data_IF_965794325209
#
_entry.id   IF_965794325209
#
_cell.length_a   1.000
_cell.length_b   1.000
_cell.length_c   1.000
_cell.angle_alpha   90.00
_cell.angle_beta   90.00
_cell.angle_gamma   90.00
#
_symmetry.space_group_name_H-M   'P 1'
#
loop_
_entity.id
_entity.type
_entity.pdbx_description
1 polymer ?
#
# COMPACT_ATOMS: atom_id res chain seq x y z
N UNK A 1 -43.06 -1.97 36.08
CA UNK A 1 -41.61 -2.00 37.30
C UNK A 1 -40.83 -1.29 36.50
N UNK A 2 -39.55 -0.62 37.54
CA UNK A 2 -38.80 -0.03 36.38
C UNK A 2 -37.06 -0.36 36.73
N UNK A 3 -36.70 -0.66 35.66
CA UNK A 3 -35.27 -0.86 35.27
C UNK A 3 -34.93 -0.65 33.80
N UNK A 4 -34.51 0.71 33.26
CA UNK A 4 -33.03 1.47 33.11
C UNK A 4 -32.13 0.93 32.79
N UNK A 5 -30.85 1.31 31.86
CA UNK A 5 -30.23 1.03 30.63
C UNK A 5 -29.18 0.93 31.03
N UNK A 6 -27.99 0.22 30.79
CA UNK A 6 -26.52 0.89 30.32
C UNK A 6 -25.78 0.59 31.68
N UNK A 7 -24.26 -0.23 31.34
CA UNK A 7 -23.41 0.91 31.38
C UNK A 7 -22.18 -0.51 30.26
N UNK A 8 -21.89 0.18 28.89
CA UNK A 8 -20.73 -0.51 28.21
C UNK A 8 -19.84 -0.03 28.01
N UNK A 9 -19.38 1.25 28.72
CA UNK A 9 -18.07 2.23 28.30
C UNK A 9 -16.96 1.82 29.10
N UNK A 10 -17.08 0.77 29.86
CA UNK A 10 -15.64 0.37 31.07
C UNK A 10 -14.67 -0.39 30.39
N UNK A 11 -15.19 -1.18 29.10
CA UNK A 11 -13.95 -1.76 28.50
C UNK A 11 -13.42 -0.70 27.34
N UNK A 12 -12.93 0.57 27.53
CA UNK A 12 -12.18 1.48 26.58
C UNK A 12 -11.13 1.54 27.56
N UNK A 13 -11.33 1.47 28.45
CA UNK A 13 -10.03 1.69 29.50
C UNK A 13 -8.96 0.43 29.70
N UNK A 14 -9.23 -0.62 29.68
CA UNK A 14 -8.04 -1.89 29.38
C UNK A 14 -6.83 -1.75 28.37
N UNK A 15 -6.78 -1.66 27.72
CA UNK A 15 -6.04 -1.40 26.58
C UNK A 15 -4.74 -0.21 26.31
N UNK A 16 -5.49 0.49 27.87
CA UNK A 16 -3.96 1.57 27.88
C UNK A 16 -2.85 1.11 28.97
N UNK A 17 -3.13 -0.39 29.68
CA UNK A 17 -2.34 -0.98 30.76
C UNK A 17 -1.33 -1.78 30.32
N UNK A 18 -1.16 -2.28 28.75
CA UNK A 18 -0.47 -2.88 28.00
C UNK A 18 0.84 -2.07 27.62
N UNK A 19 1.33 -1.04 28.03
CA UNK A 19 2.91 -0.38 27.86
C UNK A 19 3.06 -0.26 29.57
N UNK A 20 4.78 -1.09 29.75
CA UNK A 20 5.28 -1.06 30.57
C UNK A 20 5.29 -2.08 31.47
N UNK A 21 5.98 -3.26 31.44
CA UNK A 21 6.08 -3.87 32.52
C UNK A 21 7.11 -4.89 31.88
N UNK A 22 8.72 -5.00 31.59
CA UNK A 22 9.54 -5.73 32.03
C UNK A 22 10.75 -5.18 32.25
N UNK A 23 11.26 -5.10 33.54
CA UNK A 23 12.41 -5.03 33.79
C UNK A 23 13.30 -5.45 34.87
N UNK A 24 14.46 -6.01 35.22
CA UNK A 24 15.53 -6.25 36.52
C UNK A 24 15.50 -7.46 37.20
N UNK A 25 16.08 -8.17 37.95
CA UNK A 25 17.69 -7.64 38.42
C UNK A 25 18.66 -8.33 37.26
N UNK A 26 19.68 -8.58 36.66
CA UNK A 26 21.11 -9.20 37.86
C UNK A 26 22.14 -8.37 37.71
N UNK A 27 23.21 -9.02 38.50
CA UNK A 27 24.68 -8.61 38.95
C UNK A 27 25.81 -9.46 38.82
N UNK A 28 27.29 -8.83 39.13
CA UNK A 28 28.47 -9.27 39.58
C UNK A 28 29.14 -10.30 38.39
N UNK A 29 30.28 -9.31 38.02
CA UNK A 29 31.11 -8.58 38.62
C UNK A 29 32.83 -8.58 37.61
N UNK A 30 33.90 -7.91 37.65
CA UNK A 30 34.20 -6.45 38.26
C UNK A 30 35.68 -5.89 37.46
N UNK A 31 36.58 -5.94 37.78
CA UNK A 31 37.71 -4.59 37.70
C UNK A 31 38.78 -5.48 37.46
N UNK A 32 40.10 -4.90 36.59
CA UNK A 32 40.53 -3.15 36.81
C UNK A 32 41.14 -2.59 35.57
N UNK A 33 41.33 -1.02 35.54
CA UNK A 33 42.43 -0.64 33.95
C UNK A 33 43.91 -0.97 33.94
N UNK A 34 44.20 -0.09 33.33
CA UNK A 34 45.49 0.09 32.64
C UNK A 34 44.74 1.60 31.95
N UNK A 35 45.95 2.49 31.59
CA UNK A 35 46.35 3.81 31.19
C UNK A 35 46.99 4.53 30.69
N UNK A 36 47.04 5.00 29.00
CA UNK A 36 47.97 5.73 28.34
C UNK A 36 47.46 6.27 27.14
N UNK A 37 47.54 6.89 26.26
CA UNK A 37 48.63 8.88 26.98
C UNK A 37 48.96 9.60 25.80
N UNK A 38 48.82 11.32 25.63
CA UNK A 38 49.79 11.93 25.02
C UNK A 38 48.64 12.04 23.54
N UNK A 39 48.04 13.17 23.13
CA UNK A 39 48.42 13.87 21.86
C UNK A 39 48.96 14.44 20.99
N UNK A 40 48.91 14.69 20.08
CA UNK A 40 49.44 14.55 18.74
C UNK A 40 49.22 15.96 17.55
N UNK A 41 49.72 16.73 17.71
CA UNK A 41 49.41 17.77 16.60
C UNK A 41 50.46 17.94 15.63
N UNK A 42 49.97 17.41 14.10
CA UNK A 42 50.74 17.72 12.81
C UNK A 42 49.27 18.14 11.63
N UNK A 43 49.58 19.20 11.55
CA UNK A 43 48.22 19.51 9.76
C UNK A 43 49.13 18.66 8.89
N UNK A 44 48.69 17.77 8.39
CA UNK A 44 48.48 17.15 7.38
C UNK A 44 47.15 17.67 6.11
N UNK A 45 47.40 18.71 5.31
CA UNK A 45 46.86 18.75 4.45
C UNK A 45 46.73 18.63 2.89
N UNK A 46 45.99 17.17 3.15
CA UNK A 46 45.80 16.29 2.37
C UNK A 46 44.82 16.96 1.37
N UNK A 47 44.98 17.52 0.29
CA UNK A 47 43.54 18.09 -0.66
C UNK A 47 42.91 16.42 -1.05
N UNK A 48 42.14 15.75 0.09
CA UNK A 48 41.57 15.09 -1.05
C UNK A 48 40.15 15.75 -2.51
N UNK A 49 40.48 14.97 -3.25
CA UNK A 49 40.00 15.04 -4.37
C UNK A 49 38.40 14.68 -4.23
N UNK A 50 37.90 15.43 -5.18
CA UNK A 50 35.90 15.21 -4.12
C UNK A 50 36.06 13.94 -5.28
N UNK A 51 35.52 12.80 -4.53
CA UNK A 51 35.06 11.69 -4.94
C UNK A 51 34.01 11.85 -6.01
N UNK A 52 33.88 10.80 -7.33
CA UNK A 52 33.17 11.52 -8.22
C UNK A 52 31.67 11.17 -8.00
N UNK A 53 30.85 11.99 -8.12
CA UNK A 53 29.50 12.10 -7.42
C UNK A 53 29.19 10.76 -8.11
N UNK A 54 28.55 9.95 -7.00
CA UNK A 54 27.55 8.40 -8.02
C UNK A 54 26.58 9.08 -8.98
N UNK A 55 26.73 7.98 -10.35
CA UNK A 55 25.69 8.95 -11.27
C UNK A 55 24.23 8.61 -11.05
N UNK A 56 23.62 9.79 -11.22
CA UNK A 56 22.15 9.30 -10.75
C UNK A 56 21.68 8.77 -11.69
N UNK A 57 20.57 7.33 -11.45
CA UNK A 57 19.64 6.31 -11.89
C UNK A 57 18.82 7.54 -12.61
N UNK A 58 18.14 6.80 -13.76
CA UNK A 58 17.16 7.74 -14.74
C UNK A 58 16.00 7.81 -13.88
N UNK A 59 15.10 8.86 -13.76
CA UNK A 59 14.07 8.84 -12.89
C UNK A 59 12.98 8.10 -13.91
N UNK A 60 12.16 6.82 -13.20
CA UNK A 60 11.04 6.21 -13.49
C UNK A 60 10.27 8.08 -13.73
N UNK A 61 9.50 7.61 -15.23
CA UNK A 61 8.76 8.90 -15.85
C UNK A 61 7.29 8.00 -16.22
N UNK A 62 6.81 7.26 -16.07
CA UNK A 62 5.71 6.21 -16.39
C UNK A 62 5.36 5.07 -15.53
N UNK A 63 4.13 4.60 -14.96
CA UNK A 63 3.80 3.53 -14.43
C UNK A 63 2.92 2.96 -15.85
N UNK A 64 2.98 1.27 -15.59
CA UNK A 64 2.05 0.58 -16.07
C UNK A 64 2.21 -0.39 -15.32
N UNK A 65 0.42 -0.84 -14.90
CA UNK A 65 0.25 -1.94 -14.03
C UNK A 65 -1.07 -2.34 -14.48
N UNK A 66 -1.61 -3.78 -13.58
CA UNK A 66 -2.42 -4.07 -13.73
C UNK A 66 -2.62 -5.35 -12.60
N UNK A 67 -4.31 -5.36 -11.82
CA UNK A 67 -4.33 -6.02 -10.91
C UNK A 67 -5.21 -7.29 -11.48
N UNK A 68 -5.26 -8.38 -10.79
CA UNK A 68 -6.55 -9.18 -10.67
C UNK A 68 -7.37 -8.55 -9.94
N UNK A 69 -8.85 -8.92 -10.37
CA UNK A 69 -9.79 -9.01 -9.34
C UNK A 69 -10.92 -9.57 -9.35
N UNK A 70 -11.25 -10.24 -7.58
CA UNK A 70 -12.05 -11.24 -7.12
C UNK A 70 -13.57 -10.87 -7.65
N UNK A 71 -14.17 -11.78 -8.93
CA UNK A 71 -15.44 -11.61 -9.12
C UNK A 71 -16.72 -11.71 -7.96
N UNK A 72 -16.28 -12.13 -6.80
CA UNK A 72 -17.07 -12.00 -5.71
C UNK A 72 -16.82 -10.80 -4.89
N UNK A 73 -15.74 -9.93 -5.28
CA UNK A 73 -15.68 -8.67 -4.25
C UNK A 73 -15.14 -7.60 -4.97
N UNK A 74 -15.52 -7.84 -6.49
CA UNK A 74 -14.53 -6.49 -7.25
C UNK A 74 -14.96 -4.73 -7.03
N UNK A 75 -16.16 -4.55 -6.31
CA UNK A 75 -16.30 -3.28 -5.92
C UNK A 75 -15.28 -3.02 -4.38
N UNK A 76 -15.39 -4.25 -3.85
CA UNK A 76 -13.95 -3.64 -2.85
C UNK A 76 -12.59 -3.47 -3.11
N UNK A 77 -12.45 -4.80 -4.12
CA UNK A 77 -10.77 -4.27 -4.96
C UNK A 77 -10.07 -3.17 -5.86
N UNK A 78 -11.69 -3.05 -6.34
CA UNK A 78 -11.58 -1.53 -7.26
C UNK A 78 -11.53 -0.43 -5.80
N UNK A 79 -12.33 -0.17 -4.74
CA UNK A 79 -12.08 0.83 -4.08
C UNK A 79 -10.86 0.62 -3.58
N UNK A 80 -10.14 -0.34 -3.10
CA UNK A 80 -8.87 -0.07 -2.48
C UNK A 80 -7.69 -0.11 -3.53
N UNK A 81 -7.66 -0.42 -5.13
CA UNK A 81 -6.96 -0.05 -5.71
C UNK A 81 -6.93 1.61 -6.49
N UNK A 82 -8.46 2.47 -6.12
CA UNK A 82 -8.37 3.61 -6.12
C UNK A 82 -7.89 4.45 -4.81
N UNK A 83 -7.77 3.87 -3.74
CA UNK A 83 -7.37 4.49 -2.76
C UNK A 83 -5.66 4.16 -3.02
N UNK A 84 -4.94 3.22 -2.78
CA UNK A 84 -4.24 2.97 -2.51
C UNK A 84 -3.11 3.33 -3.69
N UNK A 85 -3.42 3.20 -5.16
CA UNK A 85 -2.46 3.67 -6.32
C UNK A 85 -3.01 4.56 -6.83
N UNK A 86 -4.47 4.65 -7.25
CA UNK A 86 -4.78 5.94 -8.26
C UNK A 86 -5.00 7.27 -7.50
N UNK A 87 -5.18 7.46 -6.27
CA UNK A 87 -5.31 8.06 -5.36
C UNK A 87 -3.76 9.02 -5.48
N UNK A 88 -2.87 7.99 -5.22
CA UNK A 88 -1.27 8.25 -5.33
C UNK A 88 -0.71 8.44 -6.55
N UNK A 89 -0.73 8.15 -7.55
CA UNK A 89 -0.57 8.73 -9.06
C UNK A 89 -1.14 10.21 -9.29
N UNK A 90 -2.84 10.20 -8.99
CA UNK A 90 -3.39 11.34 -9.30
C UNK A 90 -2.40 12.26 -8.15
N UNK A 91 -2.20 12.34 -6.67
CA UNK A 91 -1.58 13.34 -6.37
C UNK A 91 0.04 13.89 -6.82
N UNK A 92 0.36 12.58 -7.40
CA UNK A 92 1.88 12.85 -7.97
C UNK A 92 1.40 13.87 -9.51
N UNK A 93 0.41 14.36 -9.64
CA UNK A 93 0.68 15.04 -11.32
C UNK A 93 0.30 14.73 -12.49
N UNK A 94 0.81 13.12 -12.26
CA UNK A 94 0.43 11.69 -13.48
C UNK A 94 -0.75 12.21 -14.17
N UNK A 95 -0.47 12.21 -15.76
CA UNK A 95 -1.89 12.29 -16.51
C UNK A 95 -1.82 10.74 -16.42
N UNK A 96 -3.14 10.20 -16.16
CA UNK A 96 -3.95 8.92 -16.03
C UNK A 96 -4.24 8.81 -16.96
N UNK A 97 -4.45 7.41 -17.43
CA UNK A 97 -5.38 6.94 -18.19
C UNK A 97 -5.68 5.60 -17.98
N UNK A 98 -6.80 4.95 -17.76
CA UNK A 98 -7.51 3.67 -16.97
C UNK A 98 -8.45 3.01 -17.55
N UNK A 99 -8.03 1.85 -18.03
CA UNK A 99 -8.75 0.80 -18.68
C UNK A 99 -9.24 -0.48 -17.82
N UNK A 100 -10.75 -0.66 -18.06
CA UNK A 100 -11.29 -1.62 -17.94
C UNK A 100 -11.33 -3.01 -18.82
N UNK A 101 -10.57 -4.18 -18.72
CA UNK A 101 -11.47 -5.17 -19.52
C UNK A 101 -12.47 -6.02 -18.71
N UNK A 102 -13.40 -6.26 -19.46
CA UNK A 102 -14.48 -8.11 -18.57
C UNK A 102 -14.23 -9.28 -19.60
N UNK A 103 -14.23 -9.87 -18.93
CA UNK A 103 -13.85 -11.35 -19.51
C UNK A 103 -15.08 -12.16 -18.69
N UNK A 104 -15.91 -13.11 -19.18
CA UNK A 104 -17.16 -13.23 -18.57
C UNK A 104 -17.68 -14.83 -19.42
N UNK A 105 -17.44 -15.85 -19.54
CA UNK A 105 -17.47 -16.99 -19.98
C UNK A 105 -19.01 -17.72 -19.49
N UNK A 106 -20.22 -18.00 -19.72
CA UNK A 106 -21.40 -18.82 -19.56
C UNK A 106 -21.62 -19.75 -20.17
N UNK A 107 -21.14 -20.94 -19.90
CA UNK A 107 -21.25 -22.24 -20.29
C UNK A 107 -22.55 -22.65 -20.90
N UNK A 108 -23.77 -22.76 -20.77
CA UNK A 108 -24.85 -22.41 -21.07
C UNK A 108 -25.39 -21.51 -21.93
N UNK A 109 -24.48 -20.13 -21.90
CA UNK A 109 -25.09 -19.29 -22.94
C UNK A 109 -25.88 -18.12 -22.10
N UNK A 110 -25.80 -16.80 -22.77
CA UNK A 110 -26.24 -15.84 -22.19
C UNK A 110 -27.89 -15.69 -22.66
N UNK A 111 -28.92 -15.30 -22.35
CA UNK A 111 -30.27 -15.32 -23.16
C UNK A 111 -30.69 -14.01 -23.74
N UNK A 112 -31.36 -14.14 -24.37
CA UNK A 112 -31.32 -12.92 -25.24
C UNK A 112 -31.62 -11.15 -24.50
N UNK A 113 -32.43 -11.32 -23.50
CA UNK A 113 -32.42 -10.04 -22.35
C UNK A 113 -31.11 -10.49 -22.22
N UNK A 114 -29.82 -10.86 -21.32
CA UNK A 114 -28.98 -10.48 -21.00
C UNK A 114 -28.31 -9.88 -21.70
N UNK A 115 -28.42 -10.35 -23.28
CA UNK A 115 -26.86 -10.13 -24.34
C UNK A 115 -27.69 -8.58 -24.53
N UNK A 116 -29.29 -8.61 -24.89
CA UNK A 116 -29.79 -7.25 -24.82
C UNK A 116 -29.23 -6.14 -23.41
N UNK A 117 -29.38 -6.25 -22.48
CA UNK A 117 -28.93 -5.77 -21.35
C UNK A 117 -27.56 -5.20 -21.43
N UNK A 118 -26.96 -6.29 -21.63
CA UNK A 118 -25.30 -6.10 -21.41
C UNK A 118 -24.82 -5.13 -22.91
N UNK A 119 -25.62 -5.19 -23.95
CA UNK A 119 -24.84 -4.22 -24.79
C UNK A 119 -25.23 -2.83 -24.77
N UNK A 120 -26.94 -3.00 -24.56
CA UNK A 120 -27.74 -1.33 -24.37
C UNK A 120 -26.60 -0.40 -22.64
N UNK A 121 -26.30 -1.35 -21.82
CA UNK A 121 -25.37 -0.95 -20.76
C UNK A 121 -24.28 -0.65 -20.93
N UNK A 122 -23.04 -1.20 -22.03
CA UNK A 122 -22.28 -1.30 -22.71
C UNK A 122 -21.87 0.19 -23.60
N UNK A 123 -22.91 0.01 -24.36
CA UNK A 123 -23.25 0.98 -25.11
C UNK A 123 -23.31 2.23 -24.62
N UNK A 124 -24.23 2.32 -23.61
CA UNK A 124 -24.80 3.58 -22.61
C UNK A 124 -23.14 4.24 -21.93
N UNK A 125 -22.47 3.15 -21.37
CA UNK A 125 -21.17 3.63 -20.62
C UNK A 125 -19.90 3.38 -21.81
N UNK A 126 -20.18 3.86 -22.71
CA UNK A 126 -19.40 4.16 -23.97
C UNK A 126 -18.10 2.84 -23.75
N UNK A 127 -18.22 1.83 -23.87
CA UNK A 127 -17.34 0.65 -24.01
C UNK A 127 -16.68 0.43 -25.41
N UNK A 128 -15.23 0.84 -25.50
CA UNK A 128 -14.44 0.84 -26.43
C UNK A 128 -14.58 -0.37 -27.30
N UNK A 129 -14.90 -1.72 -26.78
CA UNK A 129 -15.15 -3.27 -27.34
C UNK A 129 -16.58 -3.97 -26.40
N UNK A 130 -17.31 -3.85 -27.06
CA UNK A 130 -18.98 -4.51 -26.87
C UNK A 130 -19.51 -5.89 -27.63
N UNK A 131 -18.83 -6.73 -27.53
CA UNK A 131 -18.98 -7.98 -28.54
C UNK A 131 -18.83 -9.36 -27.78
N UNK A 132 -19.83 -9.98 -28.18
CA UNK A 132 -19.89 -11.60 -27.84
C UNK A 132 -19.65 -12.47 -28.39
N UNK A 133 -18.69 -13.31 -28.25
CA UNK A 133 -18.10 -14.29 -29.25
C UNK A 133 -19.36 -16.07 -29.36
N UNK A 134 -19.24 -16.65 -29.39
CA UNK A 134 -20.02 -18.27 -29.31
C UNK A 134 -18.49 -19.04 -29.83
N UNK A 135 -18.37 -19.94 -28.72
CA UNK A 135 -17.70 -21.19 -29.51
C UNK A 135 -18.40 -22.22 -29.78
#
# INVERSE_FOLDING_TARGET
>A
MIVKPAPAEAQRAADLAATATSSTPAPEADSPASAAAAAGTAGGATTTAPAPAPARKPAATRYVGSAPISAERYSADFAKIATEVLTNLAASGAKLTISLSIDAIHPDGFTEQQLRTIRENATTLKFTTNEFEAE
#
